data_IF_947720606890
#
_entry.id   IF_947720606890
#
_cell.length_a   1.000
_cell.length_b   1.000
_cell.length_c   1.000
_cell.angle_alpha   90.00
_cell.angle_beta   90.00
_cell.angle_gamma   90.00
#
_symmetry.space_group_name_H-M   'P 1'
#
loop_
_entity.id
_entity.type
_entity.pdbx_description
1 polymer ?
#
# COMPACT_ATOMS: atom_id res chain seq x y z
N UNK A 1 17.34 -11.98 7.64
CA UNK A 1 17.73 -10.44 7.31
C UNK A 1 15.95 -9.85 7.27
N UNK A 2 15.74 -8.51 7.95
CA UNK A 2 14.48 -8.38 7.64
C UNK A 2 14.05 -8.30 6.02
N UNK A 3 12.71 -8.84 6.35
CA UNK A 3 11.71 -8.94 4.54
C UNK A 3 11.21 -7.64 4.21
N UNK A 4 11.59 -6.71 3.22
CA UNK A 4 10.80 -5.87 3.20
C UNK A 4 10.43 -5.84 1.81
N UNK A 5 8.85 -5.22 1.24
CA UNK A 5 8.27 -4.47 0.42
C UNK A 5 7.81 -3.40 0.60
N UNK A 6 8.21 -2.63 -0.92
CA UNK A 6 7.15 -1.56 -1.60
C UNK A 6 6.34 -2.21 -2.07
N UNK A 7 4.79 -1.46 -2.04
CA UNK A 7 3.50 -2.09 -2.56
C UNK A 7 3.33 -0.14 -3.08
N UNK A 8 2.93 -0.53 -4.32
CA UNK A 8 1.73 0.47 -4.84
C UNK A 8 0.69 0.34 -4.35
N UNK A 9 -0.75 1.51 -4.40
CA UNK A 9 -2.33 1.41 -3.95
C UNK A 9 -2.27 2.45 -5.01
N UNK A 10 -3.47 2.49 -6.02
CA UNK A 10 -4.56 2.92 -6.72
C UNK A 10 -5.76 3.20 -6.15
N UNK A 11 -6.31 4.04 -5.94
CA UNK A 11 -8.00 4.42 -5.81
C UNK A 11 -8.46 4.26 -7.39
N UNK A 12 -9.63 3.97 -6.55
CA UNK A 12 -11.03 3.76 -7.96
C UNK A 12 -11.06 4.86 -8.47
N UNK A 13 -11.33 4.68 -9.74
CA UNK A 13 -12.15 5.65 -10.99
C UNK A 13 -12.64 6.51 -10.36
N UNK A 14 -12.86 7.86 -10.64
CA UNK A 14 -13.93 8.79 -9.87
C UNK A 14 -13.98 9.22 -8.38
N UNK A 15 -13.06 7.74 -7.72
CA UNK A 15 -12.98 8.12 -6.26
C UNK A 15 -12.00 9.44 -6.19
N UNK A 16 -12.07 10.36 -5.00
CA UNK A 16 -11.35 10.92 -4.18
C UNK A 16 -10.23 11.13 -3.75
N UNK A 17 -8.78 11.50 -3.46
CA UNK A 17 -7.75 11.13 -2.82
C UNK A 17 -8.20 10.98 -1.54
N UNK A 18 -8.61 12.00 -1.01
CA UNK A 18 -9.09 12.42 0.54
C UNK A 18 -10.19 11.14 1.17
N UNK A 19 -10.92 10.50 -0.41
CA UNK A 19 -11.85 9.41 0.19
C UNK A 19 -11.36 8.19 0.49
N UNK A 20 -9.99 8.01 -0.96
CA UNK A 20 -9.39 7.09 -0.79
C UNK A 20 -8.52 6.78 0.28
N UNK A 21 -8.10 7.79 0.86
CA UNK A 21 -6.99 7.54 2.01
C UNK A 21 -7.87 7.25 3.14
N UNK A 22 -9.12 7.95 3.24
CA UNK A 22 -9.72 7.43 4.49
C UNK A 22 -10.36 5.94 4.70
N UNK A 23 -10.58 5.71 3.42
CA UNK A 23 -11.00 4.24 3.42
C UNK A 23 -10.14 2.81 3.24
N UNK A 24 -8.88 3.69 3.11
CA UNK A 24 -7.57 2.80 3.27
C UNK A 24 -7.31 2.38 4.31
N UNK A 25 -6.94 4.05 5.44
CA UNK A 25 -6.93 3.73 6.65
C UNK A 25 -7.46 3.43 7.87
N UNK A 26 -9.41 3.08 6.98
CA UNK A 26 -10.08 2.78 8.59
C UNK A 26 -10.76 1.60 7.53
N UNK A 27 -10.68 1.02 6.65
CA UNK A 27 -11.66 -0.63 6.21
C UNK A 27 -10.50 -1.73 5.44
N UNK A 28 -9.47 -0.55 5.06
CA UNK A 28 -8.28 -1.81 4.48
C UNK A 28 -7.39 -2.25 5.54
N UNK A 29 -6.90 -1.27 6.05
CA UNK A 29 -6.15 -1.65 7.39
C UNK A 29 -7.05 -2.31 8.05
N UNK A 30 -8.03 -2.32 8.75
CA UNK A 30 -8.42 -3.31 9.66
C UNK A 30 -8.74 -4.53 9.32
N UNK A 31 -9.49 -4.62 7.88
CA UNK A 31 -9.45 -6.00 7.18
C UNK A 31 -8.00 -6.83 7.48
N UNK A 32 -6.82 -6.30 6.86
CA UNK A 32 -5.56 -6.40 6.97
C UNK A 32 -5.20 -7.20 8.68
N UNK A 33 -5.00 -6.17 9.55
CA UNK A 33 -4.92 -6.68 11.26
C UNK A 33 -6.41 -7.53 11.57
N UNK A 34 -7.24 -7.83 11.09
CA UNK A 34 -8.08 -8.50 11.62
C UNK A 34 -7.66 -9.57 11.20
N UNK A 35 -7.39 -10.10 10.00
CA UNK A 35 -6.82 -11.47 9.23
C UNK A 35 -5.57 -11.86 9.69
N UNK A 36 -4.77 -10.90 9.59
CA UNK A 36 -3.38 -11.18 9.71
C UNK A 36 -2.95 -11.39 11.53
N UNK A 37 -3.99 -11.43 12.54
CA UNK A 37 -3.06 -11.43 13.90
C UNK A 37 -1.94 -11.40 14.10
N UNK A 38 -1.77 -12.15 14.43
CA UNK A 38 -0.39 -12.75 15.16
C UNK A 38 0.59 -12.93 14.01
N UNK A 39 0.24 -12.98 12.96
CA UNK A 39 1.27 -12.82 11.62
C UNK A 39 1.12 -11.80 10.93
N UNK A 40 0.80 -10.42 11.67
CA UNK A 40 1.04 -8.86 11.10
C UNK A 40 2.24 -8.51 11.38
N UNK A 41 2.94 -7.60 10.04
CA UNK A 41 3.94 -7.30 10.29
C UNK A 41 4.63 -6.16 11.19
N UNK A 42 5.99 -6.69 11.66
CA UNK A 42 6.80 -5.74 12.20
C UNK A 42 6.19 -4.23 12.26
N UNK A 43 6.42 -3.48 10.83
CA UNK A 43 5.28 -2.39 10.69
C UNK A 43 5.03 -2.61 9.32
N UNK A 44 4.11 -1.63 9.36
CA UNK A 44 3.25 -1.51 7.61
C UNK A 44 3.18 0.09 7.53
N UNK A 45 4.45 0.92 6.86
CA UNK A 45 4.07 2.16 6.66
C UNK A 45 3.60 2.36 5.41
N UNK A 46 2.65 3.73 5.55
CA UNK A 46 1.78 4.43 4.56
C UNK A 46 1.82 5.60 4.26
N UNK A 47 2.06 6.10 2.72
CA UNK A 47 2.54 7.53 2.55
C UNK A 47 1.59 7.73 1.45
N UNK A 48 0.96 9.13 1.03
CA UNK A 48 0.26 9.29 0.18
C UNK A 48 0.60 10.14 -0.61
N UNK A 49 0.33 10.25 -2.08
CA UNK A 49 1.04 11.59 -2.98
C UNK A 49 -0.34 12.40 -2.76
N UNK A 50 0.61 13.45 -2.89
CA UNK A 50 0.44 14.80 -2.29
C UNK A 50 -0.97 15.04 -3.94
N UNK A 51 -2.15 15.19 -3.99
CA UNK A 51 -2.71 15.54 -5.10
C UNK A 51 -3.80 17.16 -4.78
N UNK A 52 -3.44 17.72 -5.65
CA UNK A 52 -4.46 18.74 -5.63
C UNK A 52 -5.79 18.33 -5.71
N UNK A 53 -7.04 19.52 -5.57
CA UNK A 53 -8.56 19.41 -5.81
C UNK A 53 -9.27 19.81 -7.28
N UNK A 54 -7.79 20.07 -8.24
CA UNK A 54 -8.36 20.20 -9.82
C UNK A 54 -9.06 19.22 -10.06
N UNK A 55 -9.69 18.88 -11.31
CA UNK A 55 -10.34 18.03 -12.06
C UNK A 55 -9.36 17.30 -12.02
N UNK A 56 -9.43 16.14 -12.34
CA UNK A 56 -8.13 14.59 -11.66
C UNK A 56 -6.99 14.34 -11.35
N UNK A 57 -7.23 15.61 -9.93
CA UNK A 57 -6.17 15.99 -9.46
C UNK A 57 -4.90 14.78 -8.98
N UNK A 58 -4.69 16.22 -9.62
CA UNK A 58 -3.26 16.05 -10.37
C UNK A 58 -2.08 15.79 -9.32
N UNK A 59 -0.75 15.46 -9.46
CA UNK A 59 -0.04 14.94 -8.23
C UNK A 59 0.57 16.40 -8.39
N UNK A 60 0.94 16.58 -7.22
CA UNK A 60 1.99 17.80 -6.78
C UNK A 60 3.23 17.47 -6.68
N UNK A 61 4.14 17.45 -7.97
CA UNK A 61 5.01 17.14 -8.26
C UNK A 61 6.40 18.17 -7.96
N UNK A 62 7.29 17.64 -7.72
CA UNK A 62 8.47 18.40 -7.69
C UNK A 62 9.46 18.00 -8.33
N UNK A 63 9.80 17.13 -9.24
CA UNK A 63 10.51 16.48 -10.57
C UNK A 63 10.16 15.19 -11.33
N UNK A 64 10.04 15.15 -12.50
CA UNK A 64 9.13 14.13 -13.36
C UNK A 64 7.71 14.96 -14.01
N UNK A 65 6.92 13.52 -14.21
CA UNK A 65 5.85 13.91 -15.20
C UNK A 65 5.08 13.44 -14.52
N UNK A 66 3.13 13.74 -14.66
CA UNK A 66 2.26 12.83 -14.18
C UNK A 66 2.00 11.49 -14.14
N UNK A 67 2.42 11.39 -15.27
CA UNK A 67 2.94 9.82 -16.04
C UNK A 67 3.48 8.68 -15.14
N UNK A 68 4.78 9.13 -14.37
CA UNK A 68 5.12 8.66 -13.81
C UNK A 68 5.00 8.91 -12.26
N UNK A 69 3.48 8.83 -11.93
CA UNK A 69 2.94 9.44 -10.54
C UNK A 69 1.53 8.23 -10.50
N UNK A 70 1.35 7.30 -11.50
CA UNK A 70 -0.60 7.01 -11.86
C UNK A 70 -0.57 6.37 -10.49
N UNK A 71 -0.54 6.17 -9.50
CA UNK A 71 -0.88 5.96 -8.07
C UNK A 71 -1.04 6.65 -6.72
N UNK A 72 -1.84 6.64 -5.95
CA UNK A 72 -1.88 7.29 -4.97
C UNK A 72 -1.56 6.81 -3.65
N UNK A 73 -0.57 6.07 -3.38
CA UNK A 73 0.23 6.08 -2.60
C UNK A 73 1.03 4.53 -2.60
N UNK A 74 2.28 4.40 -1.55
CA UNK A 74 2.98 3.72 -1.08
C UNK A 74 3.00 3.13 0.35
N UNK A 75 3.26 2.11 0.33
CA UNK A 75 3.15 1.12 1.81
C UNK A 75 4.86 0.55 1.83
N UNK A 76 5.15 0.48 2.97
CA UNK A 76 6.70 -0.32 3.33
C UNK A 76 6.29 -1.39 4.04
N UNK A 77 6.45 -2.30 3.97
CA UNK A 77 5.97 -3.19 4.55
C UNK A 77 7.15 -4.11 5.12
N UNK A 78 7.27 -4.50 6.73
CA UNK A 78 8.59 -4.94 6.88
C UNK A 78 7.93 -6.47 8.01
N UNK A 79 8.86 -7.62 7.38
CA UNK A 79 8.52 -8.57 8.51
C UNK A 79 9.92 -9.28 8.95
N UNK A 80 10.34 -9.60 10.35
CA UNK A 80 11.51 -10.17 10.35
C UNK A 80 12.32 -11.11 9.71
N UNK A 81 11.85 -11.80 8.67
CA UNK A 81 12.55 -12.59 7.93
C UNK A 81 10.89 -13.52 6.55
N UNK A 82 11.38 -13.77 5.23
CA UNK A 82 11.08 -13.96 4.15
C UNK A 82 9.45 -15.29 5.10
N UNK A 83 9.85 -15.76 5.89
CA UNK A 83 8.93 -16.80 6.34
C UNK A 83 7.85 -16.46 7.19
N UNK A 84 8.09 -15.50 8.18
CA UNK A 84 6.88 -14.30 8.30
C UNK A 84 6.27 -13.79 7.37
N UNK A 85 6.65 -12.91 6.62
CA UNK A 85 6.41 -12.62 5.38
C UNK A 85 5.26 -13.47 4.88
N UNK A 86 5.89 -15.03 4.14
CA UNK A 86 4.66 -16.35 3.91
C UNK A 86 4.00 -16.71 4.85
N UNK A 87 3.75 -16.09 5.94
CA UNK A 87 2.63 -16.49 6.68
C UNK A 87 1.92 -15.63 6.18
N UNK A 88 2.07 -14.13 6.75
CA UNK A 88 1.19 -13.10 6.81
C UNK A 88 0.24 -13.10 5.01
N UNK A 89 1.48 -13.04 4.21
CA UNK A 89 0.45 -13.53 2.98
C UNK A 89 -0.65 -14.76 2.67
N UNK A 90 -0.67 -15.60 3.47
CA UNK A 90 -1.47 -16.72 3.44
C UNK A 90 -2.33 -16.74 3.92
N UNK A 91 -2.67 -15.53 5.32
CA UNK A 91 -3.93 -14.99 5.56
C UNK A 91 -4.24 -13.95 4.93
N UNK A 92 -4.05 -13.17 4.75
CA UNK A 92 -4.42 -11.89 3.38
C UNK A 92 -4.87 -12.39 2.18
N UNK A 93 -4.18 -13.31 1.82
CA UNK A 93 -4.95 -14.18 0.32
C UNK A 93 -6.34 -15.54 0.67
N UNK A 94 -7.09 -15.18 2.11
CA UNK A 94 -7.83 -15.62 1.87
C UNK A 94 -8.94 -15.11 1.10
N UNK A 95 -10.17 -15.95 0.31
CA UNK A 95 -10.78 -15.14 -0.58
C UNK A 95 -11.60 -14.07 -0.23
N UNK A 96 -12.16 -14.36 0.92
CA UNK A 96 -13.31 -13.31 1.30
C UNK A 96 -12.67 -12.24 2.22
N UNK A 97 -11.73 -11.98 2.84
CA UNK A 97 -10.58 -10.75 2.66
C UNK A 97 -10.29 -10.08 1.58
N UNK A 98 -9.62 -11.27 0.72
CA UNK A 98 -9.42 -10.43 -1.03
C UNK A 98 -10.10 -9.76 -1.46
N UNK A 99 -11.58 -10.44 -1.97
CA UNK A 99 -12.44 -9.75 -2.68
C UNK A 99 -12.85 -8.78 -2.04
N UNK A 100 -13.04 -8.16 -0.54
CA UNK A 100 -13.79 -7.10 0.04
C UNK A 100 -12.48 -6.19 -0.18
N UNK A 101 -11.16 -6.39 0.16
CA UNK A 101 -9.96 -5.45 -0.33
C UNK A 101 -9.87 -5.08 -1.67
N UNK A 102 -10.33 -5.86 -2.30
CA UNK A 102 -10.06 -5.40 -4.07
C UNK A 102 -11.61 -4.76 -4.38
N UNK A 103 -12.78 -4.87 -3.64
CA UNK A 103 -14.02 -4.38 -3.79
C UNK A 103 -13.51 -2.88 -3.50
N UNK A 104 -12.50 -2.20 -2.56
CA UNK A 104 -12.39 -1.59 -1.88
C UNK A 104 -10.86 -0.45 -2.68
N UNK A 105 -10.45 -1.33 -3.66
CA UNK A 105 -9.24 -0.89 -4.01
C UNK A 105 -9.45 -0.51 -5.83
N UNK A 106 -8.81 0.16 -6.62
CA UNK A 106 -9.37 0.50 -7.56
C UNK A 106 -8.16 -0.50 -8.74
N UNK A 107 -7.57 -1.32 -8.44
CA UNK A 107 -6.60 -2.46 -9.10
C UNK A 107 -6.64 -3.70 -7.98
N UNK A 108 -7.07 -4.58 -9.11
CA UNK A 108 -7.39 -6.16 -8.43
C UNK A 108 -5.65 -6.38 -8.15
N UNK A 109 -5.33 -7.15 -6.99
CA UNK A 109 -3.82 -7.08 -6.26
C UNK A 109 -3.20 -7.38 -7.02
N UNK A 110 -3.21 -8.80 -7.63
CA UNK A 110 -2.70 -9.30 -8.09
C UNK A 110 -2.39 -9.46 -9.80
N UNK A 111 -3.36 -8.72 -10.40
CA UNK A 111 -3.15 -8.12 -11.87
C UNK A 111 -2.81 -6.86 -12.58
N UNK A 112 -3.14 -6.48 -11.26
CA UNK A 112 -2.21 -4.69 -11.08
C UNK A 112 -1.86 -3.89 -9.99
N UNK A 113 -1.86 -5.05 -9.24
CA UNK A 113 -0.74 -4.01 -7.99
C UNK A 113 0.49 -4.55 -8.76
N UNK A 114 1.26 -3.42 -7.67
CA UNK A 114 2.70 -3.63 -8.09
C UNK A 114 3.81 -3.37 -6.81
N UNK A 115 4.25 -4.39 -6.44
CA UNK A 115 5.03 -4.61 -5.28
C UNK A 115 6.74 -4.78 -5.32
N UNK A 116 7.45 -5.15 -4.92
CA UNK A 116 8.87 -5.32 -5.14
C UNK A 116 9.07 -5.28 -3.95
N UNK A 117 10.60 -6.02 -3.84
CA UNK A 117 11.38 -6.42 -2.39
C UNK A 117 12.69 -5.33 -2.33
N UNK A 118 12.47 -5.06 -1.16
CA UNK A 118 13.67 -3.65 -0.82
C UNK A 118 14.85 -4.38 -0.90
N UNK A 119 16.50 -4.77 -0.93
CA UNK A 119 17.49 -5.17 -0.68
C UNK A 119 18.27 -4.68 0.83
N UNK A 120 17.62 -2.85 0.89
CA UNK A 120 18.46 -2.95 2.29
C UNK A 120 17.60 -1.07 2.71
N UNK A 121 18.32 -0.71 3.26
CA UNK A 121 17.41 0.87 4.24
C UNK A 121 18.87 1.61 4.85
N UNK A 122 19.03 2.69 4.30
CA UNK A 122 19.68 3.75 4.95
C UNK A 122 19.13 4.92 5.31
N UNK A 123 19.40 5.32 6.57
CA UNK A 123 18.45 6.66 6.87
C UNK A 123 20.00 7.68 7.40
N UNK A 124 19.59 8.78 7.02
CA UNK A 124 20.72 9.93 7.50
C UNK A 124 19.77 11.05 7.83
N UNK A 125 20.04 11.59 9.22
CA UNK A 125 19.28 12.47 9.63
C UNK A 125 20.27 13.64 9.24
N UNK A 126 19.95 14.50 9.94
CA UNK A 126 20.07 15.96 10.35
C UNK A 126 21.29 15.79 11.63
N UNK A 127 21.83 16.27 11.85
CA UNK A 127 23.04 16.56 12.97
C UNK A 127 22.75 17.35 13.93
#
# INVERSE_FOLDING_TARGET
MPYRALVVFTRKPDESPAVFEKHFEQDIINIIKNNAGDTFPTSHTRMYVKRSEEPGYPADIIVGEQEDFPFDGISIIEFEDEAAAKRFMAKIEVPEARKTMEGKLGVPIHSKGRAVLLSGTYTTTKD
#
